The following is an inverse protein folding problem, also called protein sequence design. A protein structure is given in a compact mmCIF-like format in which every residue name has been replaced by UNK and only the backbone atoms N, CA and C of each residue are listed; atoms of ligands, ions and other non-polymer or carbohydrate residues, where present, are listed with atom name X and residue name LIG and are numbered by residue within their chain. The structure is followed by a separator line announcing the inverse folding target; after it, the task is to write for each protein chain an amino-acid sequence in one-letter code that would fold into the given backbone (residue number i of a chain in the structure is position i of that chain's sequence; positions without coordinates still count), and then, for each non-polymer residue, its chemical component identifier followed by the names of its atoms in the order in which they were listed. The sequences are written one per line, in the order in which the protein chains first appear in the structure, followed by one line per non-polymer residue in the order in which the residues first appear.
data_IF_065796551601
#
_entry.id   IF_065796551601
#
_cell.length_a   1.000
_cell.length_b   1.000
_cell.length_c   1.000
_cell.angle_alpha   90.00
_cell.angle_beta   90.00
_cell.angle_gamma   90.00
#
_symmetry.space_group_name_H-M   'P 1'
#
loop_
_entity.id
_entity.type
_entity.pdbx_description
1 polymer ?
#
# COMPACT_ATOMS: atom_id res chain seq x y z
N UNK A 1 6.59 -32.18 -27.47
CA UNK A 1 8.20 -31.45 -27.00
C UNK A 1 7.46 -29.95 -26.27
N UNK A 2 7.52 -30.09 -24.86
CA UNK A 2 6.19 -29.74 -23.77
C UNK A 2 6.54 -28.59 -23.30
N UNK A 3 5.69 -27.41 -23.64
CA UNK A 3 5.89 -25.92 -23.33
C UNK A 3 5.77 -26.10 -21.87
N UNK A 4 6.73 -24.99 -21.35
CA UNK A 4 6.31 -24.75 -20.05
C UNK A 4 5.90 -23.61 -19.57
N UNK A 5 4.59 -24.35 -19.43
CA UNK A 5 3.33 -22.65 -18.66
C UNK A 5 3.57 -22.47 -17.45
N UNK A 6 5.40 -21.71 -17.16
CA UNK A 6 4.99 -21.50 -16.08
C UNK A 6 3.91 -20.14 -15.68
N UNK A 7 3.15 -20.16 -14.97
CA UNK A 7 2.08 -19.40 -14.56
C UNK A 7 2.72 -18.01 -13.83
N UNK A 8 3.52 -17.26 -14.56
CA UNK A 8 3.71 -16.41 -14.13
C UNK A 8 2.37 -15.63 -14.28
N UNK A 9 1.83 -15.16 -12.81
CA UNK A 9 0.82 -14.34 -12.53
C UNK A 9 1.57 -12.93 -12.62
N UNK A 10 0.55 -12.79 -14.08
CA UNK A 10 1.13 -11.42 -15.03
C UNK A 10 1.00 -10.17 -13.83
N UNK A 11 2.23 -9.67 -13.83
CA UNK A 11 2.27 -8.11 -12.60
C UNK A 11 0.93 -6.97 -13.13
N UNK A 12 0.66 -7.33 -14.68
CA UNK A 12 -0.06 -5.77 -15.17
C UNK A 12 -1.34 -5.79 -14.66
N UNK A 13 -1.87 -6.94 -13.44
CA UNK A 13 -3.30 -6.88 -12.76
C UNK A 13 -2.94 -5.61 -11.26
N UNK A 14 -1.60 -5.63 -10.78
CA UNK A 14 -0.98 -5.31 -9.84
C UNK A 14 -0.94 -3.46 -9.80
N UNK A 15 -2.04 -2.75 -9.04
CA UNK A 15 -2.28 -1.65 -9.44
C UNK A 15 -1.13 -1.04 -7.99
N UNK A 16 -0.60 -1.51 -7.09
CA UNK A 16 -0.60 -0.56 -5.67
C UNK A 16 0.09 -1.72 -5.51
N UNK A 17 1.76 -1.79 -4.89
CA UNK A 17 2.43 -2.70 -4.46
C UNK A 17 3.18 -2.33 -2.81
N UNK A 18 3.01 -2.50 -1.93
CA UNK A 18 3.34 -2.17 -0.67
C UNK A 18 4.74 -3.13 -0.22
N UNK A 19 5.83 -2.61 -0.10
CA UNK A 19 6.85 -3.49 0.51
C UNK A 19 7.50 -3.16 1.69
N UNK A 20 7.08 -3.46 2.99
CA UNK A 20 8.43 -3.35 4.31
C UNK A 20 8.08 -2.12 4.40
N UNK A 21 6.87 -1.21 4.21
CA UNK A 21 6.86 0.20 4.79
C UNK A 21 6.14 0.48 5.93
N UNK A 22 7.12 1.21 6.74
CA UNK A 22 7.25 1.69 8.28
C UNK A 22 6.90 3.17 8.11
N UNK A 23 6.28 3.05 9.23
CA UNK A 23 6.24 4.71 9.95
C UNK A 23 6.41 4.86 11.85
N UNK A 24 7.54 5.69 11.56
CA UNK A 24 7.70 6.12 12.97
C UNK A 24 7.41 7.41 13.45
N UNK A 25 7.15 7.97 14.06
CA UNK A 25 7.12 9.35 15.29
C UNK A 25 8.09 9.47 16.03
N UNK A 26 9.36 9.89 15.92
CA UNK A 26 9.97 9.54 17.18
C UNK A 26 9.92 8.04 17.99
N UNK A 27 9.84 8.10 19.33
CA UNK A 27 9.67 6.75 20.07
C UNK A 27 8.42 5.93 19.52
N UNK A 28 7.43 6.69 18.90
CA UNK A 28 6.13 5.57 19.12
C UNK A 28 6.06 5.26 17.22
N UNK A 29 5.66 4.03 17.04
CA UNK A 29 5.57 2.97 16.21
C UNK A 29 4.26 3.07 15.35
N UNK A 30 3.97 4.09 14.33
CA UNK A 30 2.74 4.35 13.47
C UNK A 30 1.96 3.24 12.73
N UNK A 31 3.14 2.03 12.15
CA UNK A 31 3.58 1.58 11.15
C UNK A 31 4.45 0.75 11.12
N UNK A 32 3.95 -0.69 11.27
CA UNK A 32 5.04 -1.44 11.13
C UNK A 32 5.67 -2.64 10.15
N UNK A 33 6.42 -2.42 9.36
CA UNK A 33 6.51 -3.56 8.52
C UNK A 33 5.47 -3.94 7.35
N UNK A 34 4.35 -3.02 6.77
CA UNK A 34 3.24 -3.08 6.22
C UNK A 34 3.87 -3.83 4.81
N UNK A 35 3.38 -5.04 4.34
CA UNK A 35 3.27 -5.41 2.99
C UNK A 35 1.47 -5.51 2.57
N UNK A 36 1.28 -5.09 1.04
CA UNK A 36 0.18 -5.08 0.53
C UNK A 36 0.28 -5.13 -0.38
N UNK A 37 -0.36 -5.73 -1.17
CA UNK A 37 -0.40 -5.77 -3.08
C UNK A 37 -2.12 -5.97 -3.73
N UNK A 38 -2.48 -4.83 -3.65
CA UNK A 38 -3.96 -4.13 -4.71
C UNK A 38 -3.59 -4.85 -6.21
N UNK A 39 -4.77 -5.52 -6.52
CA UNK A 39 -4.78 -5.53 -7.93
C UNK A 39 -5.86 -4.76 -8.29
N UNK A 40 -6.36 -4.67 -9.82
CA UNK A 40 -7.31 -4.28 -10.82
C UNK A 40 -8.43 -4.77 -10.38
N UNK A 41 -9.71 -4.10 -9.94
CA UNK A 41 -11.27 -4.61 -9.87
C UNK A 41 -11.50 -5.25 -8.86
N UNK A 42 -10.31 -5.25 -7.67
CA UNK A 42 -10.48 -6.30 -6.53
C UNK A 42 -10.66 -4.64 -5.31
N UNK A 43 -11.84 -4.28 -4.64
CA UNK A 43 -11.99 -3.82 -3.52
C UNK A 43 -10.92 -4.54 -2.34
N UNK A 44 -9.34 -3.87 -1.81
CA UNK A 44 -8.98 -4.36 -0.58
C UNK A 44 -9.40 -4.01 0.20
N UNK A 45 -10.24 -4.52 1.46
CA UNK A 45 -10.43 -3.37 3.05
C UNK A 45 -9.23 -3.95 3.57
N UNK A 46 -8.61 -2.73 3.96
CA UNK A 46 -7.19 -2.50 4.86
C UNK A 46 -8.31 -3.00 6.69
N UNK A 47 -8.32 -4.46 6.82
CA UNK A 47 -8.81 -5.18 7.99
C UNK A 47 -7.57 -5.21 8.88
N UNK A 48 -7.88 -4.29 10.17
CA UNK A 48 -6.91 -4.23 11.16
C UNK A 48 -7.69 -3.88 12.07
N UNK A 49 -6.85 -4.08 13.89
CA UNK A 49 -7.52 -3.53 15.01
C UNK A 49 -7.37 -1.99 14.74
N UNK A 50 -8.55 -1.52 15.52
CA UNK A 50 -7.75 -0.06 15.79
C UNK A 50 -6.67 0.28 16.60
N UNK A 51 -5.96 1.21 15.51
CA UNK A 51 -4.37 0.84 16.14
C UNK A 51 -3.32 0.02 14.87
N UNK A 52 -3.85 -0.36 14.59
CA UNK A 52 -2.78 -0.88 13.32
C UNK A 52 -1.99 -0.49 12.38
N UNK A 53 -2.47 1.30 12.39
CA UNK A 53 -1.41 1.98 11.19
C UNK A 53 -2.26 2.67 9.89
N UNK A 54 -3.83 1.81 10.17
CA UNK A 54 -4.19 2.08 8.76
C UNK A 54 -4.49 3.57 8.42
N UNK A 55 -4.63 4.37 9.38
CA UNK A 55 -4.66 5.72 8.69
C UNK A 55 -3.58 6.02 8.44
N UNK A 56 -2.57 5.64 8.72
CA UNK A 56 -1.10 6.31 8.66
C UNK A 56 -0.42 5.79 7.20
N UNK A 57 -1.08 4.32 6.72
CA UNK A 57 -1.02 3.98 5.55
C UNK A 57 -1.59 4.91 4.83
N UNK A 58 -3.12 5.24 5.01
CA UNK A 58 -3.54 6.55 3.97
C UNK A 58 -2.94 7.40 4.12
N UNK A 59 -2.83 8.36 4.98
CA UNK A 59 -2.06 9.42 4.99
C UNK A 59 -0.39 9.17 4.60
N UNK A 60 0.20 8.14 3.99
CA UNK A 60 1.52 7.71 3.25
C UNK A 60 0.87 7.56 1.66
N UNK A 61 -0.07 7.09 1.24
CA UNK A 61 -0.72 7.23 0.13
C UNK A 61 -0.74 7.87 -0.43
N UNK A 62 -1.75 8.90 0.45
CA UNK A 62 -1.67 10.64 -0.25
C UNK A 62 -0.59 11.11 -0.04
N UNK A 63 0.85 10.76 0.05
CA UNK A 63 1.58 11.86 0.32
C UNK A 63 1.68 12.82 1.58
N UNK A 64 0.97 13.28 2.59
CA UNK A 64 1.12 13.45 3.69
C UNK A 64 1.69 13.13 5.09
N UNK A 65 2.38 12.09 4.55
CA UNK A 65 3.82 11.53 5.50
C UNK A 65 4.28 10.50 4.64
N UNK A 66 5.75 11.35 4.69
CA UNK A 66 6.82 10.24 4.16
C UNK A 66 7.27 8.80 4.66
N UNK A 67 7.12 7.51 4.15
CA UNK A 67 7.44 6.38 5.21
C UNK A 67 8.79 6.49 6.02
N UNK A 68 9.10 6.05 6.63
CA UNK A 68 10.45 6.07 7.61
C UNK A 68 11.58 5.09 6.79
N UNK A 69 10.85 3.85 6.11
CA UNK A 69 11.09 2.58 5.60
C UNK A 69 10.46 2.11 4.35
N UNK A 70 11.24 1.01 3.71
CA UNK A 70 9.82 0.43 2.89
C UNK A 70 10.03 1.43 1.43
N UNK A 71 9.26 0.51 0.47
CA UNK A 71 8.79 1.17 -1.25
C UNK A 71 7.35 1.01 -0.95
N UNK A 72 7.02 1.73 -2.30
CA UNK A 72 5.27 1.62 -3.10
C UNK A 72 5.98 1.77 -4.20
N UNK A 73 5.37 0.57 -4.86
CA UNK A 73 4.75 0.98 -6.31
C UNK A 73 3.52 1.09 -6.67
N UNK A 74 3.11 2.00 -7.51
CA UNK A 74 2.16 2.17 -8.58
C UNK A 74 2.05 1.93 -9.35
N UNK A 75 1.20 1.14 -10.50
CA UNK A 75 0.69 0.66 -11.86
C UNK A 75 3.02 0.79 -12.28
N UNK A 76 3.35 -0.23 -11.60
CA UNK A 76 4.74 -0.72 -11.89
C UNK A 76 5.34 1.04 -12.29
N UNK A 77 5.40 1.89 -11.42
CA UNK A 77 5.91 2.60 -11.03
C UNK A 77 6.44 3.00 -9.77
N UNK A 78 7.81 3.43 -8.99
CA UNK A 78 8.23 3.96 -7.96
C UNK A 78 7.02 5.16 -7.23
N UNK A 79 6.73 4.86 -6.15
CA UNK A 79 5.26 6.04 -6.01
C UNK A 79 5.78 6.60 -4.83
N UNK A 80 6.11 7.62 -4.76
CA UNK A 80 6.64 8.40 -3.49
C UNK A 80 5.88 9.92 -3.63
N UNK A 81 4.79 9.81 -3.51
CA UNK A 81 4.02 11.01 -3.29
C UNK A 81 4.92 12.55 -1.91
N UNK A 82 5.24 13.12 -3.11
CA UNK A 82 5.86 14.92 -2.50
C UNK A 82 4.87 15.60 -1.55
N UNK A 83 3.48 15.61 -2.61
CA UNK A 83 2.40 16.24 -2.18
C UNK A 83 1.17 15.69 -2.05
N UNK A 84 0.14 16.22 -1.17
CA UNK A 84 -1.14 16.15 -0.99
C UNK A 84 -1.81 15.59 -2.41
N UNK A 85 -1.92 16.67 -2.92
CA UNK A 85 -2.60 16.69 -4.33
C UNK A 85 -2.36 15.72 -5.32
N UNK A 86 -0.83 15.01 -5.10
CA UNK A 86 -0.45 13.84 -6.13
C UNK A 86 -1.39 12.66 -5.30
N UNK A 87 -2.73 11.89 -5.22
CA UNK A 87 -3.03 11.14 -4.24
C UNK A 87 -3.30 10.01 -5.76
N UNK A 88 -3.12 8.94 -4.46
CA UNK A 88 -3.10 7.20 -5.80
C UNK A 88 -4.75 7.62 -6.10
N UNK A 89 -4.56 7.02 -7.25
CA UNK A 89 -5.90 7.04 -8.30
C UNK A 89 -6.88 5.40 -7.50
N UNK A 90 -6.47 5.04 -6.28
CA UNK A 90 -7.01 3.96 -5.22
C UNK A 90 -7.87 4.53 -4.53
N UNK A 91 -9.00 4.04 -4.08
CA UNK A 91 -9.83 4.06 -3.52
C UNK A 91 -9.93 3.42 -2.45
N UNK A 92 -9.73 3.70 -1.33
CA UNK A 92 -9.88 2.73 0.44
C UNK A 92 -10.97 3.58 1.14
N UNK A 93 -11.30 2.87 1.27
CA UNK A 93 -12.96 2.32 2.38
C UNK A 93 -12.41 1.60 3.29
N UNK A 94 -12.73 2.94 4.33
CA UNK A 94 -12.53 2.05 6.09
C UNK A 94 -13.31 1.86 6.75
N UNK A 95 -13.57 0.90 7.27
CA UNK A 95 -14.63 0.23 7.97
C UNK A 95 -13.95 0.56 9.29
N UNK A 96 -14.59 1.43 10.02
CA UNK A 96 -15.11 0.93 11.90
C UNK A 96 -15.58 0.70 12.57
N UNK A 97 -15.70 -0.57 13.19
CA UNK A 97 -16.75 -1.17 13.80
C UNK A 97 -16.80 -0.48 14.47
N UNK A 98 -18.33 0.48 15.53
CA UNK A 98 -17.71 1.00 17.21
C UNK A 98 -18.25 -0.40 17.75
#
# INVERSE_FOLDING_TARGET
MTAINSATATNEDVVLEISNVAKTFGPVVALKRMNLTVRRGRVHTLLGENGAGKSTLMKILAGVFKPTSGTIVLKGAPYAPKNPRAHAPVAFQSFSKS
#
